data_IF_155770332970
#
_entry.id   IF_155770332970
#
_cell.length_a   1.000
_cell.length_b   1.000
_cell.length_c   1.000
_cell.angle_alpha   90.00
_cell.angle_beta   90.00
_cell.angle_gamma   90.00
#
_symmetry.space_group_name_H-M   'P 1'
#
loop_
_entity.id
_entity.type
_entity.pdbx_description
1 polymer ?
#
# COMPACT_ATOMS: atom_id res chain seq x y z
N UNK A 1 41.02 1.86 22.68
CA UNK A 1 40.03 2.28 22.20
C UNK A 1 39.45 0.97 20.42
N UNK A 2 40.71 0.75 20.32
CA UNK A 2 40.15 -0.27 18.73
C UNK A 2 39.92 -2.01 19.13
N UNK A 3 38.42 -1.77 20.49
CA UNK A 3 38.02 -3.37 20.44
C UNK A 3 36.79 -2.94 20.66
N UNK A 4 35.76 -1.96 21.16
CA UNK A 4 34.70 -1.39 20.39
C UNK A 4 34.28 -0.81 18.85
N UNK A 5 35.19 -0.45 18.54
CA UNK A 5 35.36 0.09 17.13
C UNK A 5 35.06 -1.66 16.43
N UNK A 6 35.65 -2.36 16.61
CA UNK A 6 35.75 -3.24 15.75
C UNK A 6 34.89 -4.35 16.32
N UNK A 7 34.00 -4.11 17.52
CA UNK A 7 32.51 -4.65 17.28
C UNK A 7 31.74 -4.35 16.94
N UNK A 8 31.69 -2.78 16.36
CA UNK A 8 30.84 -2.34 15.49
C UNK A 8 31.16 -2.20 14.42
N UNK A 9 32.05 -2.18 13.81
CA UNK A 9 32.10 -2.73 12.37
C UNK A 9 32.01 -4.60 12.59
N UNK A 10 32.09 -5.67 13.33
CA UNK A 10 31.66 -6.31 12.83
C UNK A 10 29.69 -6.77 13.33
N UNK A 11 29.47 -5.98 13.87
CA UNK A 11 27.88 -5.62 14.33
C UNK A 11 27.35 -5.06 12.82
N UNK A 12 28.23 -4.31 11.81
CA UNK A 12 27.84 -3.69 10.76
C UNK A 12 28.33 -4.25 9.18
N UNK A 13 28.72 -5.68 9.54
CA UNK A 13 29.43 -6.36 8.03
C UNK A 13 28.42 -7.50 8.02
N UNK A 14 27.28 -7.57 8.48
CA UNK A 14 26.06 -9.16 8.84
C UNK A 14 24.92 -8.81 7.82
N UNK A 15 24.44 -7.30 7.10
CA UNK A 15 23.37 -6.93 6.54
C UNK A 15 23.07 -6.81 4.57
N UNK A 16 24.63 -6.46 4.34
CA UNK A 16 24.74 -6.36 2.61
C UNK A 16 25.24 -7.62 2.20
N UNK A 17 24.45 -8.63 2.53
CA UNK A 17 24.64 -9.86 2.06
C UNK A 17 23.50 -11.20 2.22
N UNK A 18 22.16 -10.49 2.13
CA UNK A 18 20.78 -11.14 2.09
C UNK A 18 19.89 -11.03 0.23
N UNK A 19 20.08 -12.43 -0.37
CA UNK A 19 19.68 -12.69 -1.45
C UNK A 19 18.28 -11.88 -1.59
N UNK A 20 18.12 -11.32 -2.73
CA UNK A 20 16.90 -10.40 -2.84
C UNK A 20 15.97 -11.42 -2.92
N UNK A 21 14.94 -11.36 -1.66
CA UNK A 21 13.70 -12.14 -2.27
C UNK A 21 12.42 -11.08 -3.01
N UNK A 22 11.66 -12.12 -3.56
CA UNK A 22 10.62 -11.57 -4.32
C UNK A 22 9.09 -11.96 -3.93
N UNK A 23 7.61 -11.22 -4.32
CA UNK A 23 6.38 -11.99 -4.14
C UNK A 23 6.13 -10.99 -5.35
N UNK A 24 5.56 -11.75 -6.42
CA UNK A 24 5.47 -10.92 -7.85
C UNK A 24 6.03 -9.83 -8.35
N UNK A 25 5.97 -8.93 -8.09
CA UNK A 25 5.98 -7.21 -8.49
C UNK A 25 7.21 -6.47 -7.42
N UNK A 26 7.14 -7.17 -6.23
CA UNK A 26 7.45 -6.36 -5.32
C UNK A 26 8.70 -7.38 -4.52
N UNK A 27 9.80 -6.86 -4.13
CA UNK A 27 11.54 -6.89 -3.90
C UNK A 27 11.72 -6.36 -2.59
N UNK A 28 12.37 -7.22 -1.94
CA UNK A 28 13.33 -6.80 -0.72
C UNK A 28 14.02 -5.68 -0.87
N UNK A 29 14.13 -5.26 -1.84
CA UNK A 29 15.14 -4.30 -2.04
C UNK A 29 14.65 -3.34 -2.19
N UNK A 30 13.23 -2.83 -2.72
CA UNK A 30 12.38 -1.84 -2.90
C UNK A 30 11.78 -1.14 -1.49
N UNK A 31 11.98 0.41 -1.48
CA UNK A 31 11.27 1.19 -0.17
C UNK A 31 9.81 1.21 -0.45
N UNK A 32 9.06 0.56 -0.02
CA UNK A 32 7.46 -0.24 -0.43
C UNK A 32 6.78 0.80 0.86
N UNK A 33 6.07 2.11 0.43
CA UNK A 33 4.52 2.56 0.86
C UNK A 33 3.50 1.78 0.74
N UNK A 34 2.65 1.15 2.20
CA UNK A 34 1.43 0.51 1.58
C UNK A 34 0.80 1.70 2.16
N UNK A 35 -0.19 1.87 1.14
CA UNK A 35 -1.11 2.86 1.99
C UNK A 35 -2.82 2.72 2.11
N UNK A 36 -3.26 2.75 3.38
CA UNK A 36 -4.37 2.44 3.81
C UNK A 36 -4.95 0.94 3.95
N UNK A 37 -3.55 0.27 4.43
CA UNK A 37 -3.73 -1.62 4.12
C UNK A 37 -4.82 -1.68 5.51
N UNK A 38 -6.01 -2.05 5.81
CA UNK A 38 -7.08 -1.91 6.65
C UNK A 38 -6.64 -2.83 8.02
N UNK A 39 -6.45 -4.08 7.76
CA UNK A 39 -6.19 -4.96 9.20
C UNK A 39 -4.68 -5.23 8.62
N UNK A 40 -3.81 -4.36 8.14
CA UNK A 40 -2.48 -4.73 8.02
C UNK A 40 -1.87 -6.15 7.38
N UNK A 41 -2.90 -6.83 7.14
CA UNK A 41 -2.71 -8.33 6.51
C UNK A 41 -1.68 -8.35 5.15
N UNK A 42 -1.79 -7.38 4.20
CA UNK A 42 -0.55 -6.89 3.03
C UNK A 42 0.31 -6.87 3.33
N UNK A 43 0.85 -5.95 4.37
CA UNK A 43 1.96 -5.45 5.19
C UNK A 43 2.73 -6.95 5.42
N UNK A 44 2.19 -7.81 6.34
CA UNK A 44 2.44 -8.98 6.78
C UNK A 44 2.65 -10.36 5.73
N UNK A 45 1.65 -10.32 5.00
CA UNK A 45 2.40 -11.16 3.68
C UNK A 45 3.75 -10.48 2.64
N UNK A 46 3.85 -9.07 2.72
CA UNK A 46 4.96 -8.75 2.12
C UNK A 46 6.25 -9.20 3.52
N UNK A 47 5.88 -9.15 4.28
CA UNK A 47 7.10 -9.12 5.45
C UNK A 47 7.50 -10.53 5.65
N UNK A 48 6.51 -11.36 5.34
CA UNK A 48 6.81 -13.51 5.39
C UNK A 48 7.47 -13.34 3.97
N UNK A 49 7.43 -12.90 2.97
CA UNK A 49 7.76 -13.13 1.69
C UNK A 49 9.38 -12.88 2.33
N UNK A 50 9.46 -12.00 2.22
CA UNK A 50 10.82 -11.01 2.53
C UNK A 50 11.42 -11.62 3.84
N UNK A 51 11.02 -12.22 4.89
CA UNK A 51 11.74 -12.09 5.43
C UNK A 51 12.16 -11.22 7.01
N UNK A 52 11.35 -9.80 6.25
CA UNK A 52 11.55 -8.54 7.20
C UNK A 52 10.74 -7.90 6.45
N UNK A 53 10.11 -6.25 7.14
CA UNK A 53 9.81 -5.42 6.83
C UNK A 53 10.75 -4.47 7.00
N UNK A 54 11.83 -4.31 7.39
CA UNK A 54 12.48 -2.64 7.37
C UNK A 54 12.50 -2.02 6.23
N UNK A 55 12.22 -2.10 4.98
CA UNK A 55 11.74 -1.66 4.01
C UNK A 55 9.91 -1.03 3.78
N UNK A 56 9.41 -1.73 4.60
CA UNK A 56 8.09 -1.35 4.50
C UNK A 56 7.60 -0.27 5.51
N UNK A 57 6.97 0.77 4.80
CA UNK A 57 6.03 1.47 5.82
C UNK A 57 4.23 1.13 5.45
N UNK A 58 3.70 0.65 6.28
CA UNK A 58 2.46 0.49 6.18
C UNK A 58 1.36 1.05 7.09
N UNK A 59 0.92 1.78 6.18
CA UNK A 59 -0.57 3.10 7.33
C UNK A 59 -2.11 2.53 6.65
N UNK A 60 -2.14 2.76 7.62
CA UNK A 60 -3.93 3.22 7.87
C UNK A 60 -4.12 4.32 8.31
N UNK A 61 -5.89 4.87 7.75
CA UNK A 61 -6.62 5.88 7.95
C UNK A 61 -6.96 6.23 9.29
N UNK A 62 -7.43 5.11 10.08
CA UNK A 62 -7.82 5.58 11.32
C UNK A 62 -6.90 5.55 12.61
N UNK A 63 -6.65 5.74 13.75
CA UNK A 63 -5.86 5.98 14.73
C UNK A 63 -5.51 3.92 15.22
N UNK A 64 -4.51 3.85 15.82
CA UNK A 64 -4.14 2.35 15.99
C UNK A 64 -5.35 1.85 17.06
N UNK A 65 -5.85 2.92 18.23
CA UNK A 65 -7.02 1.92 18.51
C UNK A 65 -8.26 1.86 17.97
N UNK A 66 -8.74 2.80 16.76
CA UNK A 66 -9.61 2.60 16.06
C UNK A 66 -9.68 1.41 15.13
N UNK A 67 -8.31 1.13 14.26
CA UNK A 67 -7.36 -0.16 13.83
C UNK A 67 -8.08 -1.14 14.28
N UNK A 68 -7.37 -1.55 15.59
CA UNK A 68 -7.42 -2.33 16.58
C UNK A 68 -9.55 -2.81 16.83
N UNK A 69 -9.66 -1.95 16.92
CA UNK A 69 -11.39 -2.38 17.29
C UNK A 69 -12.45 -2.58 15.66
N UNK A 70 -11.88 -2.24 14.69
CA UNK A 70 -12.36 -2.03 13.40
C UNK A 70 -12.08 -3.39 12.51
N UNK A 71 -10.68 -4.16 13.09
CA UNK A 71 -10.42 -5.07 12.37
C UNK A 71 -10.01 -6.28 13.31
N UNK A 72 -10.72 -7.27 13.20
CA UNK A 72 -9.93 -8.50 14.39
C UNK A 72 -8.86 -9.29 14.29
N UNK A 73 -8.46 -8.80 13.10
CA UNK A 73 -6.77 -9.49 12.61
C UNK A 73 -5.98 -8.31 12.48
N UNK A 74 -6.24 -7.38 12.95
CA UNK A 74 -5.44 -5.98 13.16
C UNK A 74 -4.42 -6.29 14.20
N UNK A 75 -4.49 -6.78 15.18
CA UNK A 75 -3.45 -6.69 16.60
C UNK A 75 -2.55 -7.61 16.50
N UNK A 76 -2.82 -8.88 15.75
CA UNK A 76 -1.91 -10.49 15.34
C UNK A 76 -0.89 -9.60 14.47
N UNK A 77 -1.66 -8.79 13.36
CA UNK A 77 -0.58 -8.62 12.29
C UNK A 77 0.13 -7.21 12.33
N UNK A 78 -0.16 -6.09 13.53
CA UNK A 78 0.51 -5.21 14.00
C UNK A 78 1.41 -5.74 15.03
N UNK A 79 1.70 -7.04 15.73
CA UNK A 79 2.50 -7.75 16.19
C UNK A 79 3.76 -8.12 15.57
N UNK A 80 3.06 -8.42 14.51
CA UNK A 80 4.36 -9.12 13.79
C UNK A 80 4.92 -8.53 12.94
N UNK A 81 3.80 -7.14 12.23
CA UNK A 81 4.97 -5.97 11.93
C UNK A 81 5.91 -5.37 12.91
N UNK A 82 5.84 -5.04 13.79
CA UNK A 82 6.81 -4.76 14.56
C UNK A 82 7.92 -5.52 14.74
N UNK A 83 7.31 -7.16 15.11
CA UNK A 83 8.37 -7.93 15.24
C UNK A 83 9.28 -7.86 13.96
N UNK A 84 8.89 -7.82 12.65
CA UNK A 84 9.75 -7.64 11.64
C UNK A 84 10.33 -7.01 10.99
N UNK A 85 10.08 -5.32 12.34
CA UNK A 85 10.87 -4.18 11.53
C UNK A 85 10.01 -3.21 11.02
N UNK A 86 8.72 -3.58 10.40
CA UNK A 86 7.95 -2.97 10.05
C UNK A 86 8.15 -1.38 10.05
N UNK A 87 7.98 -0.49 9.55
CA UNK A 87 7.41 1.12 9.84
C UNK A 87 6.00 1.14 9.88
N UNK A 88 5.05 1.49 10.82
CA UNK A 88 3.45 1.56 11.10
C UNK A 88 3.29 2.68 11.57
N UNK A 89 2.54 3.18 10.50
CA UNK A 89 1.83 5.11 10.93
C UNK A 89 0.36 4.84 10.88
N UNK A 90 -0.50 5.54 11.68
CA UNK A 90 -1.64 5.40 11.76
C UNK A 90 -2.27 7.35 10.88
N UNK A 91 -3.50 7.14 11.33
CA UNK A 91 -4.22 8.80 10.51
C UNK A 91 -3.58 8.98 9.71
N UNK A 92 -2.77 8.07 8.26
CA UNK A 92 -2.47 8.86 7.22
C UNK A 92 -4.11 8.62 6.59
N UNK A 93 -3.78 9.89 5.39
CA UNK A 93 -4.77 10.05 5.30
C UNK A 93 -4.48 10.25 3.44
N UNK A 94 -4.25 9.23 2.55
CA UNK A 94 -4.04 8.83 1.37
C UNK A 94 -3.95 10.14 0.60
N UNK A 95 -5.19 11.41 1.00
CA UNK A 95 -5.11 11.99 -0.21
C UNK A 95 -4.20 13.39 0.11
N UNK A 96 -3.36 13.48 1.27
CA UNK A 96 -2.82 14.15 1.61
C UNK A 96 -1.75 13.50 2.31
N UNK A 97 -0.67 12.56 2.08
CA UNK A 97 0.19 11.60 2.54
C UNK A 97 1.53 11.95 2.31
N UNK A 98 1.82 13.05 1.18
CA UNK A 98 2.97 13.86 0.80
C UNK A 98 2.96 15.27 1.77
N UNK A 99 2.28 15.70 2.53
CA UNK A 99 2.01 16.49 3.62
C UNK A 99 2.61 15.82 4.79
N UNK A 100 2.09 14.57 5.01
CA UNK A 100 2.68 13.96 6.45
C UNK A 100 4.10 14.21 6.73
N UNK A 101 4.09 14.75 8.28
CA UNK A 101 5.95 14.98 8.24
C UNK A 101 6.79 14.35 8.53
N UNK A 102 6.86 13.09 8.60
CA UNK A 102 7.25 11.47 8.76
C UNK A 102 7.22 11.00 7.19
N UNK A 103 6.27 11.31 6.55
CA UNK A 103 6.88 10.69 5.15
C UNK A 103 6.91 12.33 3.76
N UNK A 104 6.98 12.78 4.12
CA UNK A 104 7.18 14.31 3.38
C UNK A 104 8.80 14.40 2.96
N UNK A 105 9.74 13.62 4.06
CA UNK A 105 11.18 13.23 4.05
C UNK A 105 11.24 12.42 3.30
N UNK A 106 10.77 11.25 2.70
CA UNK A 106 10.49 10.15 2.19
C UNK A 106 10.66 10.27 0.56
N UNK A 107 11.01 9.28 -0.08
CA UNK A 107 10.58 8.76 -1.74
C UNK A 107 10.74 7.11 -1.64
N UNK A 108 9.69 6.91 -2.48
CA UNK A 108 9.56 5.14 -2.70
C UNK A 108 9.36 4.90 -4.04
N UNK A 109 9.83 3.71 -3.79
CA UNK A 109 10.31 2.37 -5.14
C UNK A 109 8.91 2.38 -5.47
N UNK A 110 7.61 1.91 -4.55
CA UNK A 110 6.57 1.39 -4.43
C UNK A 110 5.51 2.12 -3.96
N UNK A 111 4.59 2.66 -4.20
CA UNK A 111 3.53 3.19 -3.25
C UNK A 111 2.16 2.43 -3.54
N UNK A 112 1.53 1.72 -2.60
CA UNK A 112 0.45 0.61 -2.99
C UNK A 112 -0.93 0.91 -2.81
N UNK A 113 -1.86 0.82 -3.21
CA UNK A 113 -3.25 1.12 -2.60
C UNK A 113 -4.02 0.13 -2.82
N UNK A 114 -4.16 -0.93 -2.13
CA UNK A 114 -4.89 -2.02 -2.35
C UNK A 114 -6.53 -1.45 -2.74
N UNK A 115 -7.12 -1.81 -3.51
CA UNK A 115 -8.71 -1.34 -3.44
C UNK A 115 -9.23 -0.37 -2.63
N UNK A 116 -9.11 1.25 -2.94
CA UNK A 116 -9.14 2.14 -2.84
C UNK A 116 -10.69 2.39 -2.53
N UNK A 117 -11.46 3.03 -1.25
CA UNK A 117 -12.51 3.40 -1.23
C UNK A 117 -12.89 4.11 -0.47
N UNK A 118 -13.96 5.42 -0.71
CA UNK A 118 -14.50 6.39 -0.09
C UNK A 118 -15.75 5.91 0.37
N UNK A 119 -15.88 6.09 1.93
CA UNK A 119 -16.82 6.21 3.06
C UNK A 119 -18.41 6.97 2.63
N UNK A 120 -18.64 6.67 1.57
CA UNK A 120 -20.11 7.16 1.70
C UNK A 120 -21.00 6.20 1.39
N UNK A 121 -21.87 5.87 2.48
CA UNK A 121 -23.10 4.89 2.55
C UNK A 121 -24.67 4.90 0.99
N UNK A 122 -23.64 5.02 0.11
CA UNK A 122 -24.89 4.48 -1.09
C UNK A 122 -24.08 3.73 -2.40
N UNK A 123 -25.25 2.80 -2.95
CA UNK A 123 -24.91 1.80 -3.86
C UNK A 123 -23.34 2.00 -4.47
N UNK A 124 -22.49 1.09 -4.92
CA UNK A 124 -21.18 1.43 -5.81
C UNK A 124 -21.60 1.83 -7.55
N UNK A 125 -22.59 1.51 -8.01
CA UNK A 125 -23.45 2.17 -8.81
C UNK A 125 -23.97 3.52 -8.80
N UNK A 126 -23.98 3.99 -8.06
CA UNK A 126 -24.46 5.78 -7.82
C UNK A 126 -23.57 6.62 -7.91
N UNK A 127 -23.90 8.11 -9.15
CA UNK A 127 -22.80 8.60 -9.53
C UNK A 127 -22.20 9.89 -8.65
N UNK A 128 -22.61 9.62 -7.07
CA UNK A 128 -22.05 10.50 -6.41
C UNK A 128 -21.16 9.86 -6.02
N UNK A 129 -21.32 8.40 -5.73
CA UNK A 129 -20.52 7.43 -4.89
C UNK A 129 -19.51 7.48 -5.61
N UNK A 130 -19.40 7.42 -7.36
CA UNK A 130 -18.59 7.28 -8.36
C UNK A 130 -17.54 8.39 -8.16
N UNK A 131 -18.35 9.74 -8.21
CA UNK A 131 -17.37 10.48 -7.97
C UNK A 131 -16.09 10.67 -6.67
N UNK A 132 -17.16 10.25 -5.38
CA UNK A 132 -16.36 10.12 -4.58
C UNK A 132 -15.11 9.35 -4.36
N UNK A 133 -15.33 8.50 -4.94
CA UNK A 133 -14.07 7.48 -5.34
C UNK A 133 -13.24 8.10 -6.38
N UNK A 134 -13.42 8.25 -7.20
CA UNK A 134 -12.58 9.14 -8.43
C UNK A 134 -11.83 10.24 -7.51
N UNK A 135 -12.56 11.25 -6.95
CA UNK A 135 -11.79 12.50 -6.21
C UNK A 135 -10.59 11.64 -5.14
N UNK A 136 -11.09 10.67 -4.22
CA UNK A 136 -10.08 9.57 -3.35
C UNK A 136 -8.74 9.47 -4.28
N UNK A 137 -9.04 8.66 -5.44
CA UNK A 137 -8.24 8.07 -6.28
C UNK A 137 -7.24 9.16 -7.02
N UNK A 138 -7.72 10.22 -7.10
CA UNK A 138 -7.14 11.41 -7.86
C UNK A 138 -5.85 12.36 -7.02
N UNK A 139 -6.52 12.32 -5.79
CA UNK A 139 -5.88 13.08 -4.50
C UNK A 139 -5.04 12.09 -4.28
N UNK A 140 -5.01 10.58 -4.43
CA UNK A 140 -3.96 9.99 -3.95
C UNK A 140 -2.78 10.27 -4.83
N UNK A 141 -3.06 9.58 -6.29
CA UNK A 141 -2.43 9.56 -7.18
C UNK A 141 -1.32 11.14 -7.33
N UNK A 142 -1.74 12.05 -7.15
CA UNK A 142 -1.33 13.60 -6.88
C UNK A 142 -0.17 13.40 -6.02
N UNK A 143 -0.57 12.89 -4.53
CA UNK A 143 -0.04 12.91 -3.39
C UNK A 143 1.07 11.70 -3.74
N UNK A 144 0.78 10.68 -4.47
CA UNK A 144 2.07 9.54 -4.68
C UNK A 144 3.05 10.45 -5.83
N UNK A 145 2.71 10.87 -6.46
CA UNK A 145 3.41 11.08 -7.64
C UNK A 145 4.58 11.86 -7.18
N UNK A 146 4.34 12.78 -5.64
CA UNK A 146 5.21 13.74 -5.50
C UNK A 146 6.13 13.01 -4.62
N UNK A 147 5.82 12.06 -3.99
CA UNK A 147 6.56 10.75 -3.40
C UNK A 147 7.82 10.03 -3.74
N UNK A 148 7.14 9.58 -5.56
CA UNK A 148 7.90 8.11 -6.15
C UNK A 148 9.37 8.90 -6.43
N UNK A 149 10.11 7.81 -6.75
CA UNK A 149 11.39 7.42 -6.90
C UNK A 149 11.43 7.64 -8.43
N UNK A 150 12.74 7.78 -9.18
CA UNK A 150 12.73 8.55 -10.76
C UNK A 150 12.03 7.44 -11.12
N UNK A 151 12.62 5.99 -10.89
CA UNK A 151 12.54 4.67 -11.47
C UNK A 151 11.14 4.10 -10.68
N UNK A 152 10.42 4.68 -9.86
CA UNK A 152 9.47 4.20 -9.16
C UNK A 152 8.17 4.41 -9.57
N UNK A 153 7.42 2.99 -9.10
CA UNK A 153 6.02 2.79 -9.28
C UNK A 153 4.96 2.82 -8.56
N UNK A 154 3.72 3.35 -8.93
CA UNK A 154 2.14 3.55 -7.97
C UNK A 154 1.79 2.42 -8.34
N UNK A 155 1.38 1.75 -7.85
CA UNK A 155 0.44 0.69 -7.68
C UNK A 155 -0.91 0.78 -7.08
N UNK A 156 -2.12 0.19 -8.14
CA UNK A 156 -3.22 0.39 -7.28
C UNK A 156 -4.10 -0.66 -7.61
N UNK A 157 -4.68 -1.61 -6.91
CA UNK A 157 -5.31 -3.09 -7.45
C UNK A 157 -6.89 -2.66 -6.92
N UNK A 158 -7.36 -2.87 -8.31
CA UNK A 158 -8.91 -2.62 -8.58
C UNK A 158 -9.76 -3.15 -9.41
N UNK A 159 -10.76 -3.29 -8.99
CA UNK A 159 -11.95 -3.90 -9.65
C UNK A 159 -12.10 -3.71 -11.37
N UNK A 160 -12.38 -4.41 -12.32
CA UNK A 160 -12.56 -3.73 -14.07
C UNK A 160 -13.57 -3.84 -14.52
N UNK A 161 -14.83 -4.37 -13.97
CA UNK A 161 -15.86 -4.58 -14.23
C UNK A 161 -16.94 -3.36 -13.92
N UNK A 162 -17.87 -3.02 -14.98
CA UNK A 162 -18.85 -2.12 -14.07
C UNK A 162 -19.78 -2.16 -12.51
N UNK A 163 -19.71 -1.55 -11.88
CA UNK A 163 -19.94 -0.08 -11.83
C UNK A 163 -18.29 0.44 -11.65
N UNK A 164 -17.41 -0.23 -11.79
CA UNK A 164 -15.98 0.45 -11.05
C UNK A 164 -15.43 0.33 -12.01
N UNK A 165 -15.37 -0.04 -13.77
CA UNK A 165 -14.67 0.35 -14.19
C UNK A 165 -14.76 2.06 -14.49
N UNK A 166 -16.40 2.91 -14.19
CA UNK A 166 -16.23 4.17 -14.67
C UNK A 166 -15.87 4.85 -13.67
N UNK A 167 -14.70 4.16 -12.74
CA UNK A 167 -13.88 5.26 -11.75
C UNK A 167 -12.44 5.89 -12.92
N UNK A 168 -12.30 5.29 -14.48
CA UNK A 168 -11.11 5.30 -15.19
C UNK A 168 -10.31 6.16 -14.38
N UNK A 169 -9.09 4.82 -13.74
CA UNK A 169 -8.50 4.89 -12.52
C UNK A 169 -7.22 5.33 -13.66
N UNK A 170 -6.94 4.89 -15.01
CA UNK A 170 -5.61 5.08 -15.82
C UNK A 170 -5.74 6.62 -16.15
N UNK A 171 -6.93 7.14 -16.50
CA UNK A 171 -7.18 8.74 -16.95
C UNK A 171 -6.55 9.08 -15.63
N UNK A 172 -7.34 9.01 -14.33
CA UNK A 172 -7.11 9.92 -12.86
C UNK A 172 -5.40 9.48 -12.54
N UNK A 173 -4.90 8.78 -13.25
CA UNK A 173 -3.26 8.86 -13.18
C UNK A 173 -2.79 9.26 -14.36
N UNK A 174 -3.02 9.62 -15.38
CA UNK A 174 -3.16 10.98 -16.03
C UNK A 174 -2.85 11.91 -15.82
N UNK A 175 -3.81 12.37 -15.51
CA UNK A 175 -4.57 13.96 -14.52
C UNK A 175 -3.21 13.86 -13.85
N UNK A 176 -2.59 13.36 -12.88
CA UNK A 176 -1.64 13.34 -12.20
C UNK A 176 0.25 13.15 -12.69
N UNK A 177 0.21 13.25 -13.80
CA UNK A 177 1.56 13.04 -14.72
C UNK A 177 2.48 11.55 -14.29
N UNK A 178 0.89 10.55 -14.32
CA UNK A 178 1.63 9.17 -14.19
C UNK A 178 1.00 8.53 -15.35
N UNK A 179 1.67 7.68 -15.91
CA UNK A 179 1.37 6.54 -16.98
C UNK A 179 1.45 4.97 -16.49
N UNK A 180 0.26 4.72 -17.22
CA UNK A 180 0.50 3.21 -17.13
C UNK A 180 1.56 2.37 -17.68
N UNK A 181 2.11 1.54 -17.02
CA UNK A 181 3.74 0.78 -17.36
C UNK A 181 2.59 -0.50 -17.25
N UNK A 182 2.36 -1.16 -16.92
CA UNK A 182 1.29 -2.81 -16.99
C UNK A 182 0.03 -2.46 -15.91
N UNK A 183 0.05 -3.24 -16.58
CA UNK A 183 -1.79 -4.07 -15.77
C UNK A 183 -1.61 -5.25 -16.09
N UNK A 184 -1.57 -6.17 -14.24
CA UNK A 184 -1.29 -7.35 -14.26
C UNK A 184 -2.84 -8.11 -13.91
N UNK A 185 -3.34 -9.00 -14.03
CA UNK A 185 -4.17 -9.68 -13.64
C UNK A 185 -4.15 -9.90 -11.63
N UNK A 186 -4.89 -9.57 -10.81
CA UNK A 186 -4.80 -9.51 -9.37
C UNK A 186 -5.41 -11.12 -8.96
N UNK A 187 -4.32 -11.85 -8.26
CA UNK A 187 -5.15 -13.18 -7.98
C UNK A 187 -4.99 -13.19 -6.28
N UNK A 188 -6.24 -13.22 -5.31
CA UNK A 188 -5.47 -13.09 -4.15
C UNK A 188 -4.64 -14.10 -3.55
N UNK A 189 -4.83 -15.45 -4.34
CA UNK A 189 -3.50 -16.83 -4.05
C UNK A 189 -2.40 -16.55 -4.60
N UNK A 190 -1.95 -15.29 -4.70
CA UNK A 190 -0.68 -14.77 -5.30
C UNK A 190 0.15 -14.11 -3.84
N UNK A 191 -0.83 -13.95 -2.81
CA UNK A 191 -0.82 -13.50 -1.54
C UNK A 191 -1.18 -14.09 -0.37
N UNK A 192 -0.93 -15.11 -0.23
CA UNK A 192 -0.46 -15.78 0.78
C UNK A 192 -0.90 -14.94 2.49
N UNK A 193 -1.70 -15.55 3.10
CA UNK A 193 -2.58 -14.47 4.39
C UNK A 193 -3.61 -13.18 4.33
N UNK A 194 -3.08 -12.35 2.47
CA UNK A 194 -3.59 -11.07 2.64
C UNK A 194 -5.09 -11.31 2.70
N UNK A 195 -6.01 -10.37 2.73
CA UNK A 195 -7.45 -10.19 3.35
C UNK A 195 -8.18 -9.04 2.77
N UNK A 196 -8.58 -8.78 1.80
CA UNK A 196 -9.21 -7.91 1.18
C UNK A 196 -10.66 -7.31 1.64
N UNK A 197 -10.55 -6.14 2.32
CA UNK A 197 -11.28 -5.24 3.65
C UNK A 197 -12.09 -4.64 3.44
N UNK A 198 -13.47 -4.43 3.51
CA UNK A 198 -14.55 -3.30 3.23
C UNK A 198 -13.61 -1.66 3.20
N UNK A 199 -13.30 -1.90 4.43
CA UNK A 199 -12.66 -0.49 5.20
C UNK A 199 -13.34 0.41 5.38
N UNK A 200 -14.70 0.55 5.81
CA UNK A 200 -15.62 1.50 6.05
C UNK A 200 -16.69 1.07 6.56
N UNK A 201 -17.75 1.78 7.05
CA UNK A 201 -18.51 1.37 7.78
C UNK A 201 -18.70 0.21 9.20
N UNK A 202 -19.75 -0.45 9.38
CA UNK A 202 -19.89 -1.19 10.32
C UNK A 202 -19.56 -2.67 10.15
N UNK A 203 -18.95 -2.75 8.89
CA UNK A 203 -18.82 -3.75 8.02
C UNK A 203 -17.44 -3.80 7.44
N UNK A 204 -16.40 -3.04 8.23
CA UNK A 204 -15.22 -2.54 7.94
C UNK A 204 -14.42 -4.08 7.61
N UNK A 205 -14.59 -4.63 8.63
CA UNK A 205 -13.63 -5.62 8.64
C UNK A 205 -14.55 -6.99 7.70
N UNK A 206 -15.54 -7.06 7.00
CA UNK A 206 -15.63 -8.27 6.58
C UNK A 206 -15.18 -8.07 4.83
N UNK A 207 -14.84 -9.27 4.78
CA UNK A 207 -14.39 -9.67 3.13
C UNK A 207 -15.40 -9.14 1.93
N UNK A 208 -14.75 -9.33 0.87
CA UNK A 208 -15.74 -8.26 -0.16
C UNK A 208 -15.06 -9.33 -1.40
N UNK A 209 -15.86 -10.13 -2.23
CA UNK A 209 -15.64 -10.35 -3.45
C UNK A 209 -14.63 -9.31 -4.76
N UNK A 210 -13.55 -9.73 -4.88
CA UNK A 210 -12.40 -9.06 -5.46
C UNK A 210 -13.32 -9.27 -7.13
N UNK A 211 -13.77 -10.36 -7.29
CA UNK A 211 -14.45 -10.70 -8.60
C UNK A 211 -13.03 -10.30 -9.91
N UNK A 212 -13.54 -9.50 -10.89
CA UNK A 212 -11.97 -9.12 -12.21
C UNK A 212 -11.42 -8.21 -11.41
N UNK A 213 -10.28 -7.98 -11.18
CA UNK A 213 -9.76 -6.89 -10.78
C UNK A 213 -8.08 -7.02 -10.93
N UNK A 214 -7.46 -6.12 -11.81
CA UNK A 214 -6.40 -5.98 -11.69
C UNK A 214 -5.42 -4.98 -10.86
N UNK A 215 -4.22 -5.32 -10.91
CA UNK A 215 -2.85 -4.50 -10.33
C UNK A 215 -2.56 -3.59 -11.92
N UNK A 216 -2.74 -2.16 -11.01
CA UNK A 216 -2.13 -1.58 -12.32
C UNK A 216 -1.31 -0.49 -12.00
N UNK A 217 0.01 -0.72 -12.53
CA UNK A 217 0.90 0.00 -12.18
C UNK A 217 1.23 0.86 -13.30
N UNK A 218 1.92 2.56 -12.46
CA UNK A 218 2.07 3.74 -12.69
C UNK A 218 2.99 4.18 -12.90
N UNK A 219 4.01 4.99 -13.59
CA UNK A 219 5.43 5.55 -13.70
C UNK A 219 5.18 7.02 -13.69
N UNK A 220 6.57 7.11 -14.02
CA UNK A 220 6.65 8.96 -14.12
C UNK A 220 6.39 8.94 -15.57
N UNK A 221 7.31 8.57 -16.35
CA UNK A 221 7.82 7.97 -17.95
C UNK A 221 6.36 7.07 -18.62
N UNK A 222 6.13 7.52 -19.88
CA UNK A 222 5.47 6.48 -20.85
C UNK A 222 6.75 5.42 -21.04
N UNK A 223 6.32 4.39 -21.31
CA UNK A 223 7.17 3.11 -21.58
C UNK A 223 7.58 3.20 -23.33
#
# INVERSE_FOLDING_TARGET
MGSLESRMEMLSMDDDNKEERWIKHYSSNQKILLVGDGDFSFAVCLAEAFGSATNVVATSLYSEEMTRFKYSGAALNLLELEERGCTVMHEVNARTMNRDPLLTQKSFDRIVYNFPHAALKRSEANIRQIESHRRLVRSFFRSASDMLEENGEVHVTHKTTDPYSRWEIEKLAEEAGLFLVEKVRFRKSDYPGYENKRGSGPRADEYFPAGNCCTFKFGKSSP
#
